data_IF_963078329786
#
_entry.id   IF_963078329786
#
_cell.length_a   1.000
_cell.length_b   1.000
_cell.length_c   1.000
_cell.angle_alpha   90.00
_cell.angle_beta   90.00
_cell.angle_gamma   90.00
#
_symmetry.space_group_name_H-M   'P 1'
#
loop_
_entity.id
_entity.type
_entity.pdbx_description
1 polymer ?
#
# COMPACT_ATOMS: atom_id res chain seq x y z
N UNK A 1 -14.94 7.97 22.65
CA UNK A 1 -15.61 8.46 21.54
C UNK A 1 -15.56 7.74 19.67
N UNK A 2 -15.99 7.01 19.30
CA UNK A 2 -15.66 6.23 18.22
C UNK A 2 -16.48 6.91 17.32
N UNK A 3 -15.00 7.35 16.54
CA UNK A 3 -14.86 8.14 15.03
C UNK A 3 -15.99 7.66 14.12
N UNK A 4 -16.85 7.47 13.98
CA UNK A 4 -18.04 7.03 12.74
C UNK A 4 -17.87 7.54 11.71
N UNK A 5 -17.02 7.57 10.94
CA UNK A 5 -17.24 7.59 9.52
C UNK A 5 -18.73 6.49 8.89
N UNK A 6 -20.01 7.50 8.89
CA UNK A 6 -21.36 6.85 8.65
C UNK A 6 -21.54 8.10 7.49
N UNK A 7 -22.28 7.66 6.23
CA UNK A 7 -22.86 7.92 5.23
C UNK A 7 -21.89 8.25 4.14
N UNK A 8 -21.16 7.51 3.42
CA UNK A 8 -20.78 7.45 2.40
C UNK A 8 -21.73 6.86 1.29
N UNK A 9 -22.54 7.38 0.45
CA UNK A 9 -23.63 7.38 -0.89
C UNK A 9 -22.38 6.47 -2.04
N UNK A 10 -22.42 5.22 -2.07
CA UNK A 10 -21.94 4.76 -3.90
C UNK A 10 -20.66 4.15 -3.89
N UNK A 11 -19.78 2.96 -2.78
CA UNK A 11 -19.16 2.38 -2.88
C UNK A 11 -19.51 1.27 -3.91
N UNK A 12 -18.41 0.67 -5.02
CA UNK A 12 -18.58 -0.76 -5.96
C UNK A 12 -18.81 -1.97 -4.93
N UNK A 13 -20.06 -2.20 -5.55
CA UNK A 13 -20.16 -3.50 -4.57
C UNK A 13 -19.13 -4.56 -4.15
N UNK A 14 -18.32 -4.71 -4.91
CA UNK A 14 -17.29 -5.72 -4.39
C UNK A 14 -16.18 -4.40 -2.77
N UNK A 15 -16.07 -3.40 -2.97
CA UNK A 15 -15.52 -2.89 -1.52
C UNK A 15 -16.65 -2.43 -1.32
N UNK A 16 -16.43 -2.83 0.91
CA UNK A 16 -17.36 -2.45 1.21
C UNK A 16 -16.25 -2.55 3.32
N UNK A 17 -16.70 -1.29 4.01
CA UNK A 17 -16.20 -0.94 5.30
C UNK A 17 -16.00 -2.41 6.19
N UNK A 18 -15.15 -3.05 5.39
CA UNK A 18 -14.55 -4.09 6.84
C UNK A 18 -14.58 -3.33 8.13
N UNK A 19 -15.74 -4.21 8.64
CA UNK A 19 -15.76 -4.33 10.57
C UNK A 19 -14.89 -5.60 10.97
N UNK A 20 -13.42 -5.08 10.90
CA UNK A 20 -13.00 -6.40 12.26
C UNK A 20 -13.84 -6.44 13.69
N UNK A 21 -12.97 -8.19 14.16
CA UNK A 21 -14.08 -7.89 15.68
C UNK A 21 -12.12 -7.17 15.89
N UNK A 22 -13.06 -6.73 16.74
CA UNK A 22 -11.58 -6.01 18.06
C UNK A 22 -11.99 -6.68 18.95
N UNK A 23 -10.77 -7.96 19.14
CA UNK A 23 -10.43 -8.63 20.51
C UNK A 23 -10.22 -7.45 21.47
N UNK A 24 -10.72 -7.41 22.43
CA UNK A 24 -10.52 -6.46 23.74
C UNK A 24 -9.03 -6.99 24.91
N UNK A 25 -8.04 -7.82 23.83
CA UNK A 25 -6.67 -8.26 24.35
C UNK A 25 -6.24 -9.37 23.71
N UNK A 26 -5.16 -9.58 24.30
CA UNK A 26 -4.51 -11.02 24.24
C UNK A 26 -4.66 -11.36 26.03
N UNK A 27 -4.38 -12.82 26.04
CA UNK A 27 -4.12 -13.26 27.85
C UNK A 27 -3.32 -12.36 28.44
N UNK A 28 -2.26 -12.43 28.08
CA UNK A 28 -0.51 -11.62 28.17
C UNK A 28 0.02 -10.26 27.20
N UNK A 29 -0.46 -9.36 28.16
CA UNK A 29 -0.73 -8.66 27.73
C UNK A 29 0.86 -7.80 27.83
N UNK A 30 1.63 -6.90 26.37
CA UNK A 30 3.07 -7.20 26.57
C UNK A 30 2.69 -5.52 27.54
N UNK A 31 4.18 -5.35 28.36
CA UNK A 31 3.82 -4.11 29.53
C UNK A 31 4.93 -2.99 28.41
N UNK A 32 4.82 -1.93 28.65
CA UNK A 32 5.10 -0.74 28.09
C UNK A 32 6.43 -0.46 28.16
N UNK A 33 7.16 -0.57 27.39
CA UNK A 33 8.96 -0.48 27.92
C UNK A 33 9.04 0.80 27.26
N UNK A 34 9.40 1.27 28.75
CA UNK A 34 10.29 2.70 27.72
C UNK A 34 11.71 3.01 27.30
N UNK A 35 11.81 3.58 26.15
CA UNK A 35 13.27 3.81 25.39
C UNK A 35 13.34 4.11 24.21
N UNK A 36 14.04 4.01 23.52
CA UNK A 36 14.18 4.65 22.18
C UNK A 36 14.00 3.34 21.11
N UNK A 37 12.96 3.78 20.45
CA UNK A 37 12.82 2.77 19.46
C UNK A 37 14.02 2.16 18.39
N UNK A 38 14.35 0.64 18.25
CA UNK A 38 15.24 0.56 17.00
C UNK A 38 15.71 1.09 15.80
N UNK A 39 16.51 1.44 15.28
CA UNK A 39 16.48 2.38 13.88
C UNK A 39 16.64 1.31 12.64
N UNK A 40 15.73 0.44 12.91
CA UNK A 40 15.61 -0.76 12.05
C UNK A 40 13.89 -1.11 11.98
N UNK A 41 13.76 -2.31 10.83
CA UNK A 41 12.53 -2.64 10.70
C UNK A 41 13.02 -3.73 9.85
N UNK A 42 12.27 -4.86 10.56
CA UNK A 42 12.70 -6.35 9.57
C UNK A 42 11.27 -7.00 9.24
N UNK A 43 11.46 -7.94 8.12
CA UNK A 43 10.52 -8.39 7.66
C UNK A 43 10.32 -9.91 7.19
N UNK A 44 9.87 -10.46 7.06
CA UNK A 44 9.75 -11.77 6.26
C UNK A 44 8.28 -12.31 5.60
N UNK A 45 8.52 -12.99 4.83
CA UNK A 45 7.39 -13.58 3.81
C UNK A 45 7.49 -15.16 3.74
N UNK A 46 6.19 -15.54 4.43
CA UNK A 46 6.37 -17.39 4.22
C UNK A 46 6.79 -17.52 3.03
N UNK A 47 7.66 -18.70 2.64
CA UNK A 47 8.56 -19.15 1.41
C UNK A 47 10.03 -18.38 1.39
N UNK A 48 9.89 -17.50 1.90
CA UNK A 48 11.19 -16.89 2.32
C UNK A 48 12.48 -17.46 2.97
N UNK A 49 13.74 -18.18 2.76
CA UNK A 49 14.56 -18.45 3.50
C UNK A 49 15.22 -17.42 4.22
N UNK A 50 15.04 -16.00 4.15
CA UNK A 50 15.92 -15.22 4.88
C UNK A 50 15.03 -13.91 5.33
N UNK A 51 15.36 -13.40 6.51
CA UNK A 51 14.77 -12.19 7.34
C UNK A 51 15.81 -11.17 6.40
N UNK A 52 14.72 -10.21 6.36
CA UNK A 52 15.21 -8.61 5.78
C UNK A 52 15.37 -7.81 6.60
N UNK A 53 16.39 -7.50 6.70
CA UNK A 53 16.42 -6.15 7.57
C UNK A 53 16.99 -4.96 7.10
N UNK A 54 16.06 -3.43 7.19
CA UNK A 54 16.16 -2.33 6.82
C UNK A 54 16.33 -1.22 7.54
N UNK A 55 17.25 -0.05 7.53
CA UNK A 55 17.07 0.70 8.31
C UNK A 55 15.71 2.12 7.79
N UNK A 56 15.38 2.03 8.98
CA UNK A 56 14.03 2.62 9.55
C UNK A 56 14.17 4.17 8.81
N UNK A 57 15.22 4.69 8.71
CA UNK A 57 15.24 6.20 8.30
C UNK A 57 15.69 6.05 6.81
N UNK A 58 16.08 5.06 6.08
CA UNK A 58 16.56 5.45 4.81
C UNK A 58 15.49 4.28 4.06
N UNK A 59 14.83 3.70 4.07
CA UNK A 59 14.06 2.58 3.84
C UNK A 59 14.86 1.80 2.85
N UNK A 60 15.89 1.70 3.08
CA UNK A 60 17.49 0.60 2.21
C UNK A 60 18.04 -1.18 3.46
N UNK A 61 18.43 -1.35 2.67
CA UNK A 61 18.99 -2.52 3.22
C UNK A 61 20.79 -2.23 3.81
N UNK A 62 21.38 -2.75 4.42
CA UNK A 62 22.37 -2.56 4.69
C UNK A 62 23.41 -2.72 3.24
N UNK A 63 24.24 -2.08 3.41
CA UNK A 63 25.13 -1.93 2.01
C UNK A 63 24.16 -0.52 0.72
N UNK A 64 23.42 -0.45 1.34
CA UNK A 64 22.40 0.81 0.36
C UNK A 64 21.23 -0.05 -1.06
N UNK A 65 21.20 -1.28 -0.97
CA UNK A 65 20.31 -2.10 -1.45
C UNK A 65 18.68 -2.04 -1.23
N UNK A 66 18.06 -2.10 -2.21
CA UNK A 66 16.89 -1.74 -2.43
C UNK A 66 15.68 -2.97 -1.36
N UNK A 67 15.09 -2.98 -0.66
CA UNK A 67 13.92 -3.80 0.46
C UNK A 67 13.33 -4.26 -0.81
N UNK A 68 13.13 -5.90 -1.03
CA UNK A 68 12.60 -6.49 -1.38
C UNK A 68 10.44 -6.15 -1.27
N UNK A 69 10.44 -5.29 -0.43
CA UNK A 69 8.93 -4.59 -0.17
C UNK A 69 8.91 -3.08 -0.84
N UNK A 70 10.17 -2.83 -1.60
CA UNK A 70 10.05 -1.23 -2.50
C UNK A 70 9.02 -1.12 -3.55
N UNK A 71 8.66 -0.07 -4.15
CA UNK A 71 7.79 0.23 -5.12
C UNK A 71 8.00 -1.02 -6.51
N UNK A 72 9.91 0.01 -6.23
CA UNK A 72 10.10 -1.05 -8.03
C UNK A 72 9.90 -2.90 -7.95
N UNK A 73 10.41 -3.36 -6.37
CA UNK A 73 10.40 -4.82 -6.23
C UNK A 73 8.80 -4.88 -6.70
N UNK A 74 8.06 -4.92 -5.86
CA UNK A 74 6.16 -4.87 -6.03
C UNK A 74 6.10 -4.69 -7.63
N UNK A 75 6.09 -3.39 -7.96
CA UNK A 75 5.96 -2.93 -9.28
C UNK A 75 6.55 -4.28 -10.51
N UNK A 76 7.67 -4.41 -10.52
CA UNK A 76 7.99 -5.55 -11.30
C UNK A 76 7.38 -6.57 -10.94
N UNK A 77 7.34 -7.56 -10.09
CA UNK A 77 6.34 -8.42 -9.55
C UNK A 77 5.05 -8.68 -10.49
N UNK A 78 4.47 -7.38 -10.18
CA UNK A 78 3.12 -6.94 -10.68
C UNK A 78 3.35 -7.31 -12.41
N UNK A 79 4.05 -6.10 -12.97
CA UNK A 79 4.39 -6.26 -14.44
C UNK A 79 4.71 -7.87 -14.99
N UNK A 80 5.37 -8.47 -14.28
CA UNK A 80 5.40 -9.71 -14.95
C UNK A 80 4.17 -10.54 -15.06
N UNK A 81 3.58 -10.40 -13.76
CA UNK A 81 2.34 -11.15 -13.55
C UNK A 81 1.40 -10.65 -14.53
N UNK A 82 0.87 -8.97 -14.83
CA UNK A 82 0.10 -8.60 -15.55
C UNK A 82 0.83 -9.08 -17.19
N UNK A 83 2.13 -9.25 -17.94
CA UNK A 83 2.29 -9.77 -19.15
C UNK A 83 1.39 -11.38 -19.26
N UNK A 84 2.24 -12.01 -17.99
CA UNK A 84 1.34 -13.35 -18.01
C UNK A 84 -0.25 -14.10 -17.98
N UNK A 85 -1.01 -13.11 -17.73
CA UNK A 85 -2.36 -12.84 -17.78
C UNK A 85 -3.27 -11.86 -18.73
N UNK A 86 -2.24 -11.27 -19.34
CA UNK A 86 -2.94 -10.32 -20.34
C UNK A 86 -2.79 -11.48 -21.60
N UNK A 87 -4.04 -12.25 -21.87
CA UNK A 87 -5.00 -12.65 -22.71
C UNK A 87 -5.22 -12.13 -23.92
N UNK A 88 -4.94 -10.87 -23.78
CA UNK A 88 -4.89 -10.18 -25.22
C UNK A 88 -3.69 -9.50 -26.06
N UNK A 89 -3.60 -10.06 -27.20
CA UNK A 89 -2.55 -8.94 -27.69
C UNK A 89 -2.56 -7.89 -27.46
N UNK A 90 -1.55 -6.92 -26.81
CA UNK A 90 -1.26 -5.50 -26.57
C UNK A 90 -1.62 -4.92 -27.41
N UNK A 91 -2.50 -3.94 -27.23
CA UNK A 91 -2.86 -3.06 -28.61
C UNK A 91 -1.45 -1.73 -28.22
N UNK A 92 -0.80 -0.87 -29.33
CA UNK A 92 -0.18 -0.14 -28.62
C UNK A 92 -1.08 1.08 -27.46
N UNK A 93 -0.39 1.13 -26.48
CA UNK A 93 -1.21 2.21 -25.15
C UNK A 93 -2.20 1.36 -24.03
N UNK A 94 -2.30 -0.04 -24.32
CA UNK A 94 -2.31 -0.89 -23.47
C UNK A 94 -2.49 -1.43 -21.93
N UNK A 95 -0.58 -1.79 -22.32
CA UNK A 95 0.64 -1.91 -21.45
C UNK A 95 0.83 -0.43 -20.07
N UNK A 96 0.78 -0.35 -18.99
CA UNK A 96 0.79 0.85 -18.51
C UNK A 96 2.66 0.77 -18.69
N UNK A 97 3.25 2.23 -18.92
CA UNK A 97 4.73 2.18 -19.02
C UNK A 97 5.78 2.77 -18.00
N UNK A 98 4.65 3.25 -16.90
CA UNK A 98 4.71 3.97 -16.11
C UNK A 98 4.17 3.47 -14.88
N UNK A 99 5.06 3.18 -13.03
CA UNK A 99 3.87 3.10 -12.04
C UNK A 99 2.86 3.38 -11.66
N UNK A 100 2.65 5.13 -12.19
CA UNK A 100 1.61 6.03 -11.92
C UNK A 100 0.31 5.18 -12.78
N UNK A 101 0.70 5.10 -14.48
CA UNK A 101 -0.02 4.94 -15.48
C UNK A 101 -0.49 3.18 -14.51
N UNK A 102 -0.74 2.16 -14.05
CA UNK A 102 -0.66 0.95 -13.77
C UNK A 102 -1.35 1.63 -12.33
N UNK A 103 -1.46 2.37 -11.67
CA UNK A 103 -2.02 2.67 -10.40
C UNK A 103 -3.37 3.41 -11.09
N UNK A 104 -3.28 3.90 -11.78
CA UNK A 104 -4.74 5.06 -12.37
C UNK A 104 -5.63 4.31 -13.36
N UNK A 105 -4.93 2.71 -13.80
CA UNK A 105 -5.70 1.50 -14.56
C UNK A 105 -6.20 1.07 -13.19
N UNK A 106 -6.00 1.08 -11.71
CA UNK A 106 -7.19 0.33 -10.99
C UNK A 106 -8.37 1.34 -10.68
N UNK A 107 -9.25 1.91 -11.78
CA UNK A 107 -10.23 2.95 -12.14
C UNK A 107 -11.05 2.57 -10.53
N UNK A 108 -11.90 1.41 -10.34
CA UNK A 108 -12.63 1.30 -8.99
C UNK A 108 -12.05 1.48 -7.60
N UNK A 109 -10.71 1.28 -7.92
CA UNK A 109 -9.99 1.33 -6.56
C UNK A 109 -9.46 3.24 -6.23
N UNK A 110 -9.72 3.63 -7.45
CA UNK A 110 -9.11 5.36 -7.55
C UNK A 110 -10.60 6.08 -6.96
N UNK A 111 -11.31 5.18 -7.43
CA UNK A 111 -12.99 6.12 -7.14
C UNK A 111 -13.09 5.92 -5.56
N UNK A 112 -13.11 4.36 -5.06
CA UNK A 112 -13.03 4.18 -3.49
C UNK A 112 -12.43 4.65 -2.95
N UNK A 113 -10.83 5.01 -3.22
CA UNK A 113 -9.64 5.81 -2.53
C UNK A 113 -10.29 7.25 -2.61
N UNK A 114 -10.91 7.85 -3.65
CA UNK A 114 -11.34 9.10 -3.50
C UNK A 114 -12.79 9.87 -2.27
N UNK A 115 -13.27 8.70 -2.52
CA UNK A 115 -15.03 8.33 -1.44
C UNK A 115 -14.22 8.71 0.34
N UNK A 116 -13.21 7.53 0.13
CA UNK A 116 -12.52 7.63 1.56
C UNK A 116 -11.93 9.14 1.61
N UNK A 117 -11.31 9.49 1.27
CA UNK A 117 -10.61 11.09 1.33
C UNK A 117 -11.86 12.39 1.68
N UNK A 118 -12.70 12.48 0.41
CA UNK A 118 -14.25 13.32 0.97
C UNK A 118 -14.57 12.90 2.44
N UNK A 119 -14.66 10.94 2.69
CA UNK A 119 -15.34 10.85 4.04
C UNK A 119 -14.16 11.25 5.33
N UNK A 120 -13.45 11.65 5.07
CA UNK A 120 -12.58 12.06 5.93
C UNK A 120 -12.73 14.03 6.40
N UNK A 121 -13.09 14.75 4.91
CA UNK A 121 -13.27 15.60 5.09
C UNK A 121 -14.45 16.00 5.44
N UNK A 122 -15.70 15.42 5.00
CA UNK A 122 -17.09 15.69 5.31
C UNK A 122 -17.32 15.63 6.91
N UNK A 123 -16.72 14.83 7.32
CA UNK A 123 -16.53 14.20 8.86
C UNK A 123 -15.83 15.82 10.16
N UNK A 124 -15.32 16.20 9.04
CA UNK A 124 -14.51 17.35 10.02
C UNK A 124 -13.51 16.61 10.71
N UNK A 125 -12.43 15.51 9.77
CA UNK A 125 -11.28 14.92 10.28
C UNK A 125 -10.34 15.41 9.24
N UNK A 126 -10.33 16.41 8.59
CA UNK A 126 -9.29 17.08 8.22
C UNK A 126 -9.23 16.44 6.50
N UNK A 127 -8.24 17.03 5.72
CA UNK A 127 -7.75 16.06 4.54
C UNK A 127 -6.36 15.10 4.64
N UNK A 128 -6.64 14.05 3.94
CA UNK A 128 -6.11 12.99 3.16
C UNK A 128 -4.31 13.58 2.71
N UNK A 129 -3.48 13.48 3.53
CA UNK A 129 -2.29 14.14 3.14
C UNK A 129 -1.26 13.21 1.99
N UNK A 130 -0.96 13.29 0.73
CA UNK A 130 -0.60 12.53 -0.52
C UNK A 130 0.94 12.86 -0.48
N UNK A 131 1.93 11.91 -0.83
CA UNK A 131 3.13 12.07 -1.25
C UNK A 131 2.89 13.03 -2.55
N UNK A 132 4.27 13.39 -3.19
CA UNK A 132 4.32 14.21 -4.05
C UNK A 132 4.15 13.41 -5.33
N UNK A 133 3.77 13.48 -6.57
CA UNK A 133 3.18 12.54 -7.26
C UNK A 133 4.99 12.15 -8.34
N UNK A 134 5.69 12.94 -8.21
CA UNK A 134 7.03 12.50 -8.60
C UNK A 134 7.91 11.58 -8.01
N UNK A 135 6.72 10.78 -7.04
CA UNK A 135 7.37 9.40 -6.15
C UNK A 135 7.00 8.22 -6.63
N UNK A 136 5.67 8.26 -7.34
CA UNK A 136 5.26 7.38 -8.39
C UNK A 136 5.46 7.41 -10.23
N UNK A 137 6.80 8.31 -10.49
CA UNK A 137 7.03 8.61 -11.60
C UNK A 137 8.16 7.74 -12.20
N UNK A 138 8.07 6.57 -11.83
CA UNK A 138 8.91 5.54 -12.56
C UNK A 138 8.61 4.79 -13.75
N UNK A 139 9.56 4.24 -14.73
CA UNK A 139 9.76 3.05 -15.37
C UNK A 139 9.18 1.97 -14.80
N UNK A 140 7.96 1.11 -15.30
CA UNK A 140 7.60 -0.48 -15.04
C UNK A 140 9.36 -1.27 -15.53
N UNK A 141 10.20 -1.57 -15.05
CA UNK A 141 10.99 -2.78 -15.21
C UNK A 141 10.12 -4.18 -15.68
N UNK A 142 10.80 -4.65 -16.41
CA UNK A 142 9.68 -5.81 -16.75
C UNK A 142 11.12 -7.24 -16.49
#
# INVERSE_FOLDING_TARGET
QSFKLKGYKWVPAIFSRKRLSLQTGVSDAEVRQPGKSPPFSMNWIVGSTDLEIINATTGKRDGGGSSRLCKHVFSARWARLYGKLSTRIPSHGDTPSMYCEAKLGAHTYQSVKQQLFKAFQKAGLGTWVRKPPEQDQFRLTL
#
